data_IF_672540165381
#
_entry.id   IF_672540165381
#
_cell.length_a   1.000
_cell.length_b   1.000
_cell.length_c   1.000
_cell.angle_alpha   90.00
_cell.angle_beta   90.00
_cell.angle_gamma   90.00
#
_symmetry.space_group_name_H-M   'P 1'
#
loop_
_entity.id
_entity.type
_entity.pdbx_description
1 polymer ?
#
# COMPACT_ATOMS: atom_id res chain seq x y z
N UNK A 1 1.00 -15.76 1.32
CA UNK A 1 -0.16 -15.04 1.31
C UNK A 1 -1.12 -15.13 2.47
N UNK A 2 -1.55 -14.82 3.09
CA UNK A 2 -3.30 -14.49 3.57
C UNK A 2 -4.19 -14.16 2.88
N UNK A 3 -5.46 -14.58 3.17
CA UNK A 3 -6.40 -14.10 2.28
C UNK A 3 -6.68 -12.82 2.29
N UNK A 4 -5.90 -12.27 4.05
CA UNK A 4 -6.83 -10.56 4.05
C UNK A 4 -5.69 -9.66 3.53
N UNK A 5 -4.26 -10.28 3.05
CA UNK A 5 -3.51 -9.65 2.59
C UNK A 5 -3.71 -9.15 1.20
N UNK A 6 -4.45 -10.27 0.30
CA UNK A 6 -4.39 -10.15 -0.49
C UNK A 6 -5.68 -9.15 -0.93
N UNK A 7 -6.45 -9.74 -0.25
CA UNK A 7 -7.60 -8.61 -0.67
C UNK A 7 -7.38 -7.05 0.06
N UNK A 8 -6.65 -6.42 0.94
CA UNK A 8 -5.89 -5.34 1.26
C UNK A 8 -4.51 -4.83 0.27
N UNK A 9 -4.28 -5.53 -0.29
CA UNK A 9 -3.87 -4.76 -1.43
C UNK A 9 -4.39 -4.56 -2.53
N UNK A 10 -5.66 -5.40 -3.15
CA UNK A 10 -6.81 -5.27 -3.91
C UNK A 10 -7.50 -3.78 -3.51
N UNK A 11 -7.88 -3.89 -2.39
CA UNK A 11 -8.66 -2.69 -1.76
C UNK A 11 -7.94 -1.11 -1.59
N UNK A 12 -6.36 -1.09 -1.62
CA UNK A 12 -5.45 -0.58 -1.65
C UNK A 12 -5.39 0.15 -3.06
N UNK A 13 -5.38 -0.94 -4.30
CA UNK A 13 -5.36 -0.45 -5.55
C UNK A 13 -6.66 0.14 -5.52
N UNK A 14 -8.16 -0.79 -5.75
CA UNK A 14 -8.48 -0.26 -6.33
C UNK A 14 -9.60 1.50 -5.50
N UNK A 15 -9.25 1.62 -4.23
CA UNK A 15 -9.99 2.81 -3.42
C UNK A 15 -8.96 3.68 -3.04
N UNK A 16 -8.64 4.78 -3.80
CA UNK A 16 -7.52 5.72 -3.96
C UNK A 16 -7.78 6.34 -2.41
N UNK A 17 -9.35 6.49 -1.54
CA UNK A 17 -9.30 6.96 -0.41
C UNK A 17 -8.76 6.09 0.53
N UNK A 18 -8.82 4.32 0.57
CA UNK A 18 -7.86 3.68 1.71
C UNK A 18 -6.72 4.03 1.53
N UNK A 19 -5.82 4.34 0.24
CA UNK A 19 -4.72 4.61 0.10
C UNK A 19 -3.83 5.73 1.25
N UNK A 20 -5.12 6.82 0.96
CA UNK A 20 -5.08 7.98 2.21
C UNK A 20 -5.04 8.26 3.46
N UNK A 21 -6.06 6.97 3.70
CA UNK A 21 -6.13 6.52 4.98
C UNK A 21 -5.01 6.00 5.78
N UNK A 22 -4.39 5.05 4.82
CA UNK A 22 -3.14 3.62 5.00
C UNK A 22 -2.27 5.27 4.99
N UNK A 23 -1.84 5.89 4.31
CA UNK A 23 -0.61 6.56 4.55
C UNK A 23 -1.09 7.88 5.49
N UNK A 24 -1.82 7.89 5.58
CA UNK A 24 -1.75 8.82 7.10
C UNK A 24 -1.95 8.57 8.54
N UNK A 25 -2.02 7.20 8.42
CA UNK A 25 -1.47 6.68 9.64
C UNK A 25 -1.24 4.63 9.30
N UNK A 26 -0.16 4.07 9.08
CA UNK A 26 0.10 3.20 8.53
C UNK A 26 0.08 2.16 9.34
N UNK A 27 0.36 2.41 10.54
CA UNK A 27 0.38 1.50 11.51
C UNK A 27 -0.64 1.15 12.08
N UNK A 28 -1.46 2.45 12.52
CA UNK A 28 -2.81 2.14 13.21
C UNK A 28 -4.12 1.64 12.19
N UNK A 29 -3.83 2.04 10.59
CA UNK A 29 -4.49 1.47 9.51
C UNK A 29 -4.74 -0.22 9.43
N UNK A 30 -3.29 -0.90 9.48
CA UNK A 30 -2.77 -1.85 9.65
C UNK A 30 -3.18 -2.95 10.63
N UNK A 31 -3.15 -2.22 11.74
CA UNK A 31 -3.51 -2.59 13.27
C UNK A 31 -5.55 -3.27 13.21
N UNK A 32 -5.67 -2.86 12.15
CA UNK A 32 -7.95 -3.21 12.21
C UNK A 32 -7.47 -4.02 11.29
N UNK A 33 -6.69 -4.66 10.43
CA UNK A 33 -6.82 -6.22 9.86
C UNK A 33 -5.65 -7.20 10.39
N UNK A 34 -6.16 -8.26 9.99
CA UNK A 34 -5.86 -9.43 10.91
C UNK A 34 -4.69 -10.04 10.38
N UNK A 35 -3.43 -9.39 9.87
CA UNK A 35 -2.08 -9.27 8.92
C UNK A 35 -1.68 -9.82 9.90
N UNK A 36 -0.44 -10.70 9.49
CA UNK A 36 0.96 -11.25 10.03
C UNK A 36 2.42 -10.26 10.57
N UNK A 37 2.95 -10.17 11.48
CA UNK A 37 3.97 -9.16 11.41
C UNK A 37 4.82 -9.31 10.01
N UNK A 38 4.97 -9.86 9.60
CA UNK A 38 5.71 -10.01 8.47
C UNK A 38 5.15 -9.46 7.02
N UNK A 39 4.04 -9.50 7.39
CA UNK A 39 3.16 -8.66 6.09
C UNK A 39 2.82 -7.58 6.48
N UNK A 40 2.32 -7.04 7.78
CA UNK A 40 2.62 -5.40 7.97
C UNK A 40 3.92 -4.91 7.75
N UNK A 41 4.99 -5.61 8.22
CA UNK A 41 6.27 -5.05 7.87
C UNK A 41 6.53 -4.85 6.48
N UNK A 42 6.72 -5.73 5.81
CA UNK A 42 6.36 -5.61 4.32
C UNK A 42 5.60 -4.48 3.75
N UNK A 43 4.22 -3.79 4.21
CA UNK A 43 3.44 -3.04 3.77
C UNK A 43 4.23 -2.06 4.42
N UNK A 44 4.94 -1.64 5.61
CA UNK A 44 5.06 -0.69 6.42
C UNK A 44 6.60 -0.07 5.66
N UNK A 45 7.03 -1.17 5.74
CA UNK A 45 8.77 -0.94 4.70
C UNK A 45 8.26 -0.69 3.14
N UNK A 46 7.02 -0.76 3.11
CA UNK A 46 7.06 -0.49 1.33
C UNK A 46 7.93 -1.21 -0.06
N UNK A 47 8.54 -2.39 1.06
CA UNK A 47 9.74 -3.11 0.17
C UNK A 47 9.35 -4.10 -0.84
N UNK A 48 9.25 -3.61 -2.04
CA UNK A 48 8.68 -4.20 -3.16
C UNK A 48 9.23 -6.05 -3.58
N UNK A 49 10.45 -5.93 -3.01
CA UNK A 49 10.86 -7.40 -2.79
C UNK A 49 10.55 -7.84 -1.45
N UNK A 50 10.23 -7.35 -0.66
CA UNK A 50 9.56 -8.35 0.66
C UNK A 50 8.05 -8.96 0.05
N UNK A 51 7.07 -7.76 -1.03
CA UNK A 51 5.98 -7.79 -1.34
C UNK A 51 5.81 -9.60 -2.29
N UNK A 52 7.18 -8.92 -3.07
CA UNK A 52 7.02 -10.03 -4.12
C UNK A 52 7.39 -11.76 -3.49
N UNK A 53 8.15 -11.42 -2.39
CA UNK A 53 8.80 -12.20 -1.71
C UNK A 53 7.58 -12.93 -1.40
N UNK A 54 6.39 -12.44 -0.59
CA UNK A 54 5.38 -12.75 -0.06
C UNK A 54 4.02 -13.44 -0.74
N UNK A 55 3.78 -13.50 -2.50
CA UNK A 55 3.60 -13.45 -3.38
C UNK A 55 2.89 -12.75 -4.19
N UNK A 56 2.97 -11.70 -4.09
CA UNK A 56 2.41 -10.68 -4.54
C UNK A 56 3.38 -10.15 -6.17
N UNK A 57 2.69 -10.45 -7.04
CA UNK A 57 3.18 -10.28 -8.55
C UNK A 57 3.40 -8.61 -8.43
N UNK A 58 4.99 -8.17 -9.28
CA UNK A 58 5.56 -7.15 -8.82
C UNK A 58 4.41 -5.65 -9.76
N UNK A 59 3.65 -6.14 -10.15
CA UNK A 59 3.03 -5.35 -10.63
C UNK A 59 1.88 -4.57 -9.59
N UNK A 60 1.04 -5.39 -8.60
CA UNK A 60 0.47 -4.91 -7.40
C UNK A 60 1.05 -4.18 -6.33
N UNK A 61 2.24 -4.59 -6.34
CA UNK A 61 2.90 -4.43 -5.55
C UNK A 61 3.24 -3.14 -5.53
N UNK A 62 3.97 -2.39 -6.61
CA UNK A 62 3.96 -1.08 -7.22
C UNK A 62 2.95 -0.06 -7.44
N UNK A 63 2.08 -0.74 -8.22
CA UNK A 63 0.97 -0.14 -7.97
C UNK A 63 0.09 0.28 -6.89
N UNK A 64 -0.04 -0.30 -5.78
CA UNK A 64 -0.82 0.13 -4.45
C UNK A 64 0.03 1.12 -3.58
N UNK A 65 1.95 1.41 -3.54
CA UNK A 65 2.55 1.77 -3.19
C UNK A 65 3.10 3.08 -4.06
N UNK A 66 2.49 3.35 -5.82
CA UNK A 66 3.18 4.31 -6.26
C UNK A 66 2.61 5.23 -6.11
N UNK A 67 1.02 5.37 -5.48
CA UNK A 67 -0.12 6.07 -5.28
C UNK A 67 0.39 7.54 -4.30
N UNK A 68 1.19 6.63 -3.21
CA UNK A 68 2.32 7.69 -2.16
C UNK A 68 3.06 8.84 -2.28
N UNK A 69 3.58 8.58 -3.46
CA UNK A 69 4.70 8.77 -3.94
C UNK A 69 4.61 10.46 -5.24
N UNK A 70 3.41 10.15 -5.08
CA UNK A 70 2.64 12.00 -6.02
C UNK A 70 1.62 12.32 -5.41
N UNK A 71 1.87 12.90 -3.80
CA UNK A 71 1.94 14.53 -3.22
C UNK A 71 2.64 15.04 -3.58
N UNK A 72 2.79 15.47 -4.81
CA UNK A 72 3.78 16.40 -5.79
C UNK A 72 2.77 16.56 -6.67
N UNK A 73 1.59 16.91 -6.46
CA UNK A 73 0.85 17.78 -7.67
C UNK A 73 1.17 19.00 -7.16
N UNK A 74 2.28 19.71 -7.94
CA UNK A 74 2.66 21.26 -8.04
C UNK A 74 1.65 21.34 -9.12
N UNK A 75 0.19 22.43 -8.88
CA UNK A 75 -0.45 22.78 -9.78
C UNK A 75 0.96 23.84 -10.21
N UNK A 76 1.07 23.15 -11.18
CA UNK A 76 1.94 24.63 -12.07
C UNK A 76 1.19 25.45 -12.90
N UNK A 77 1.26 26.74 -12.41
CA UNK A 77 0.14 28.07 -12.67
C UNK A 77 0.81 28.06 -14.38
N UNK A 78 0.03 27.72 -14.98
CA UNK A 78 -0.41 28.10 -16.24
C UNK A 78 -0.31 29.63 -16.58
N UNK A 79 1.43 30.37 -17.28
CA UNK A 79 0.99 31.77 -17.21
C UNK A 79 0.11 31.99 -18.79
#
# INVERSE_FOLDING_TARGET
MSKYFNFLVKELQENPRLISEFLSDESNFLSKYNLTNVEQQALLSRDVNALNTLGLSTGHAVGALSGAHSQRCRKIPSD
#
